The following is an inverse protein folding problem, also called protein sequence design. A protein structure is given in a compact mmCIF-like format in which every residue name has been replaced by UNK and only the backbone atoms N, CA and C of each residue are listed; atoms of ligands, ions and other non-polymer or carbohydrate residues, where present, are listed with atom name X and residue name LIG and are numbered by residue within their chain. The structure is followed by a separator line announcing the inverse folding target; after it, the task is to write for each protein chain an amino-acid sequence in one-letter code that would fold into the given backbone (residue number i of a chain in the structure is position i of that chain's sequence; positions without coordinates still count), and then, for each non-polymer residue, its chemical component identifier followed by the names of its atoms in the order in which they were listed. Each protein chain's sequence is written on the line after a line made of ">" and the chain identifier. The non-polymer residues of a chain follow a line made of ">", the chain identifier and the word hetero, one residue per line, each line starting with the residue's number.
data_IF_227132336704
#
_entry.id   IF_227132336704
#
_cell.length_a   1.000
_cell.length_b   1.000
_cell.length_c   1.000
_cell.angle_alpha   90.00
_cell.angle_beta   90.00
_cell.angle_gamma   90.00
#
_symmetry.space_group_name_H-M   'P 1'
#
loop_
_entity.id
_entity.type
_entity.pdbx_description
1 polymer ?
#
# COMPACT_ATOMS: atom_id res chain seq x y z
N UNK A 1 26.24 -22.16 -34.26
CA UNK A 1 25.43 -22.10 -35.44
C UNK A 1 25.70 -20.31 -35.23
N UNK A 2 26.86 -19.90 -36.34
CA UNK A 2 26.89 -18.63 -36.83
C UNK A 2 26.40 -17.73 -37.67
N UNK A 3 25.65 -16.98 -37.75
CA UNK A 3 24.93 -16.45 -39.07
C UNK A 3 25.64 -14.78 -39.38
N UNK A 4 26.04 -14.92 -39.93
CA UNK A 4 27.30 -13.45 -40.76
C UNK A 4 26.11 -12.94 -41.51
N UNK A 5 25.57 -11.63 -41.41
CA UNK A 5 25.27 -10.65 -42.03
C UNK A 5 26.42 -9.85 -42.89
N UNK A 6 26.61 -9.36 -44.17
CA UNK A 6 27.62 -9.03 -44.88
C UNK A 6 27.36 -7.34 -44.99
N UNK A 7 28.20 -6.89 -44.91
CA UNK A 7 28.51 -5.28 -45.23
C UNK A 7 28.71 -4.65 -46.79
N UNK A 8 27.72 -4.60 -47.27
CA UNK A 8 28.49 -4.02 -48.54
C UNK A 8 28.74 -2.48 -48.66
N UNK A 9 29.68 -2.05 -49.57
CA UNK A 9 30.22 -0.51 -49.86
C UNK A 9 30.69 -0.67 -51.00
N UNK A 10 29.59 0.42 -51.72
CA UNK A 10 30.13 1.42 -52.62
C UNK A 10 29.43 2.38 -52.91
N UNK A 11 29.58 3.72 -53.03
CA UNK A 11 30.56 4.16 -54.29
C UNK A 11 30.88 5.98 -53.53
N UNK A 12 31.53 6.56 -53.81
CA UNK A 12 32.14 7.66 -54.10
C UNK A 12 32.14 8.43 -55.57
N UNK A 13 31.29 9.18 -55.56
CA UNK A 13 32.14 10.24 -56.64
C UNK A 13 31.84 11.67 -56.40
N UNK A 14 32.54 12.66 -56.23
CA UNK A 14 32.54 13.85 -56.52
C UNK A 14 32.43 14.53 -57.47
N UNK A 15 31.75 15.66 -57.71
CA UNK A 15 32.54 16.69 -58.93
C UNK A 15 31.59 17.95 -58.43
N UNK A 16 32.38 19.18 -57.83
CA UNK A 16 33.36 20.36 -58.74
C UNK A 16 32.27 21.39 -59.30
N UNK A 17 32.49 22.69 -58.57
CA UNK A 17 32.67 23.69 -59.57
C UNK A 17 31.08 24.68 -59.91
N UNK A 18 31.72 25.93 -59.03
CA UNK A 18 31.36 27.03 -59.73
C UNK A 18 30.29 27.97 -59.06
N UNK A 19 30.75 28.66 -58.58
CA UNK A 19 30.84 30.16 -58.46
C UNK A 19 29.53 30.96 -58.35
N UNK A 20 30.10 32.09 -57.75
CA UNK A 20 29.68 33.72 -57.70
C UNK A 20 27.59 34.19 -57.05
N UNK A 21 28.41 34.79 -56.31
CA UNK A 21 27.68 36.41 -55.42
C UNK A 21 26.17 36.37 -55.39
N UNK A 22 25.88 36.14 -53.98
CA UNK A 22 24.49 37.19 -53.91
C UNK A 22 24.38 37.51 -52.25
N UNK A 23 25.20 38.77 -52.01
CA UNK A 23 24.59 39.28 -50.62
C UNK A 23 23.09 39.22 -51.46
N UNK A 24 22.34 38.92 -49.69
CA UNK A 24 21.44 39.74 -49.79
C UNK A 24 20.70 39.38 -47.82
N UNK A 25 20.73 40.31 -47.22
CA UNK A 25 20.94 40.18 -45.50
C UNK A 25 19.58 39.27 -45.38
N UNK A 26 19.61 37.96 -44.79
CA UNK A 26 18.76 37.86 -43.46
C UNK A 26 19.11 38.06 -41.98
N UNK A 27 18.23 38.88 -41.36
CA UNK A 27 18.08 39.25 -39.87
C UNK A 27 17.94 37.86 -39.41
N UNK A 28 18.86 37.75 -38.40
CA UNK A 28 18.76 36.82 -37.37
C UNK A 28 17.27 37.00 -36.52
N UNK A 29 16.96 36.25 -36.46
CA UNK A 29 15.42 36.23 -35.43
C UNK A 29 16.48 35.64 -33.97
N UNK A 30 16.73 37.31 -33.53
CA UNK A 30 16.56 36.65 -31.70
C UNK A 30 15.03 36.56 -31.75
N UNK A 31 15.55 34.88 -31.08
CA UNK A 31 14.77 33.96 -30.31
C UNK A 31 15.14 34.47 -28.75
N UNK A 32 15.12 35.68 -28.33
CA UNK A 32 15.05 35.82 -26.86
C UNK A 32 13.59 34.91 -26.58
N UNK A 33 14.13 33.76 -25.89
CA UNK A 33 13.19 32.84 -25.24
C UNK A 33 13.65 32.89 -23.13
N UNK A 34 12.86 33.93 -23.46
CA UNK A 34 12.79 34.66 -22.09
C UNK A 34 11.91 33.24 -21.29
N UNK A 35 12.94 32.55 -20.78
CA UNK A 35 12.30 31.46 -20.11
C UNK A 35 12.67 32.54 -18.28
N UNK A 36 11.94 33.49 -18.06
CA UNK A 36 11.65 33.88 -16.75
C UNK A 36 10.96 32.59 -16.01
N UNK A 37 12.01 31.35 -15.74
CA UNK A 37 11.32 30.99 -14.71
C UNK A 37 11.69 31.69 -13.46
N UNK A 38 10.11 32.56 -13.03
CA UNK A 38 10.44 33.03 -12.02
C UNK A 38 10.26 32.12 -10.88
N UNK A 39 11.16 31.95 -10.50
CA UNK A 39 11.30 30.85 -8.50
C UNK A 39 10.63 32.29 -7.76
N UNK A 40 9.86 32.62 -7.74
CA UNK A 40 9.51 33.45 -6.78
C UNK A 40 9.39 32.64 -5.27
N UNK A 41 9.84 33.64 -4.06
CA UNK A 41 9.49 32.98 -2.79
C UNK A 41 8.30 32.16 -2.24
N UNK A 42 7.21 32.89 -3.26
CA UNK A 42 5.84 32.18 -3.31
C UNK A 42 5.45 30.96 -3.54
N UNK A 43 6.36 30.33 -4.85
CA UNK A 43 6.29 29.05 -5.37
C UNK A 43 6.52 28.11 -4.36
N UNK A 44 8.08 27.98 -4.02
CA UNK A 44 8.62 27.42 -2.58
C UNK A 44 7.35 27.07 -1.83
N UNK A 45 6.86 28.24 -1.10
CA UNK A 45 6.10 28.22 0.07
C UNK A 45 4.73 27.32 -0.52
N UNK A 46 4.59 27.40 -1.26
CA UNK A 46 3.52 26.77 -2.01
C UNK A 46 3.35 25.45 -2.32
N UNK A 47 5.02 25.36 -2.76
CA UNK A 47 5.24 23.87 -2.78
C UNK A 47 5.77 23.10 -1.74
N UNK A 48 6.53 23.88 -0.61
CA UNK A 48 6.38 23.27 0.86
C UNK A 48 5.12 22.51 1.31
N UNK A 49 4.22 23.34 1.45
CA UNK A 49 2.64 23.64 1.96
C UNK A 49 1.94 21.96 1.24
N UNK A 50 2.40 21.90 -0.28
CA UNK A 50 1.80 20.66 -0.70
C UNK A 50 2.44 19.22 0.15
N UNK A 51 3.96 19.61 -0.34
CA UNK A 51 4.85 18.71 0.26
C UNK A 51 4.01 18.02 1.96
N UNK A 52 4.11 19.11 2.85
CA UNK A 52 4.00 19.09 4.24
C UNK A 52 2.07 18.25 4.18
N UNK A 53 1.64 19.19 3.60
CA UNK A 53 0.10 18.19 3.79
C UNK A 53 0.35 16.86 2.75
N UNK A 54 0.68 16.48 1.81
CA UNK A 54 1.19 14.92 1.89
C UNK A 54 1.86 13.95 3.38
N UNK A 55 3.07 14.71 3.57
CA UNK A 55 3.90 13.82 4.22
C UNK A 55 3.45 13.55 5.60
N UNK A 56 2.77 14.60 6.13
CA UNK A 56 2.51 14.83 7.71
C UNK A 56 1.14 13.94 8.04
N UNK A 57 0.11 13.53 7.11
CA UNK A 57 -0.67 12.32 6.93
C UNK A 57 0.20 10.94 7.24
N UNK A 58 1.37 10.97 6.22
CA UNK A 58 1.66 9.42 5.73
C UNK A 58 2.37 9.14 6.87
N UNK A 59 3.25 10.19 7.76
CA UNK A 59 4.03 10.19 8.39
C UNK A 59 3.06 9.67 10.11
N UNK A 60 2.09 10.39 10.37
CA UNK A 60 0.96 9.94 10.87
C UNK A 60 0.64 8.48 11.08
N UNK A 61 0.47 8.25 9.31
CA UNK A 61 -0.01 6.39 9.27
C UNK A 61 1.22 5.72 9.60
N UNK A 62 2.38 6.06 9.42
CA UNK A 62 3.40 4.80 9.92
C UNK A 62 3.61 4.71 11.11
N UNK A 63 3.54 5.99 12.12
CA UNK A 63 3.48 5.86 13.66
C UNK A 63 2.17 5.04 14.15
N UNK A 64 1.20 5.05 13.42
CA UNK A 64 0.07 4.31 14.04
C UNK A 64 0.37 2.77 13.99
N UNK A 65 0.53 2.36 12.96
CA UNK A 65 0.63 0.90 12.78
C UNK A 65 1.79 0.16 13.81
N UNK A 66 2.98 1.32 14.47
CA UNK A 66 3.84 0.62 15.52
C UNK A 66 2.76 0.62 16.46
N UNK A 67 2.55 1.61 16.82
CA UNK A 67 1.52 2.38 18.30
C UNK A 67 0.55 0.97 18.62
N UNK A 68 -0.04 0.76 17.47
CA UNK A 68 -1.25 -0.33 17.44
C UNK A 68 -0.77 -1.62 18.27
N UNK A 69 0.02 -2.31 17.41
CA UNK A 69 1.30 -3.35 17.57
C UNK A 69 1.16 -2.97 19.29
N UNK A 70 2.44 -2.28 19.84
CA UNK A 70 2.71 -1.58 21.31
C UNK A 70 1.16 -2.22 22.08
N UNK A 71 0.40 -1.31 21.41
CA UNK A 71 -1.17 -1.45 22.38
C UNK A 71 -1.47 -2.82 23.29
N UNK A 72 -1.86 -3.32 21.59
CA UNK A 72 -2.07 -4.66 22.16
C UNK A 72 -0.76 -5.37 22.47
N UNK A 73 0.28 -5.56 22.50
CA UNK A 73 1.03 -6.41 23.30
C UNK A 73 1.25 -5.79 24.49
N UNK A 74 0.87 -4.69 25.24
CA UNK A 74 0.75 -4.40 26.27
C UNK A 74 -0.84 -5.15 27.01
N UNK A 75 -2.09 -5.16 26.03
CA UNK A 75 -3.21 -5.48 26.69
C UNK A 75 -3.13 -7.22 26.94
N UNK A 76 -2.59 -7.80 26.26
CA UNK A 76 -2.15 -9.22 26.12
C UNK A 76 -1.33 -9.53 26.84
N UNK A 77 -0.40 -8.83 26.81
CA UNK A 77 0.66 -9.06 28.70
C UNK A 77 0.43 -9.07 29.58
N UNK A 78 -0.79 -8.60 29.94
CA UNK A 78 -1.74 -8.90 31.14
C UNK A 78 -1.91 -9.87 31.25
N UNK A 79 -2.79 -11.00 30.16
CA UNK A 79 -3.32 -12.19 30.37
C UNK A 79 -1.83 -13.03 30.71
N UNK A 80 -0.51 -12.99 30.33
CA UNK A 80 0.08 -13.93 31.05
C UNK A 80 1.63 -13.97 29.47
N UNK A 81 2.95 -14.87 30.38
CA UNK A 81 3.68 -15.10 28.75
C UNK A 81 3.45 -15.97 27.91
N UNK A 82 2.64 -16.95 27.84
CA UNK A 82 1.84 -18.20 27.29
C UNK A 82 1.50 -17.15 26.32
N UNK A 83 0.36 -16.21 27.03
CA UNK A 83 -0.20 -15.84 25.68
C UNK A 83 0.34 -14.52 24.63
N UNK A 84 1.76 -13.72 25.19
CA UNK A 84 2.38 -12.76 24.70
C UNK A 84 3.37 -13.43 23.45
N UNK A 85 3.83 -14.49 24.08
CA UNK A 85 4.55 -15.75 23.30
C UNK A 85 3.85 -16.19 21.82
N UNK A 86 2.24 -16.97 22.21
CA UNK A 86 1.30 -17.16 21.26
C UNK A 86 1.08 -15.74 20.25
N UNK A 87 0.81 -14.38 21.30
CA UNK A 87 0.56 -13.14 20.39
C UNK A 87 1.99 -12.99 19.13
N UNK A 88 2.84 -13.22 19.39
CA UNK A 88 4.46 -12.92 18.71
C UNK A 88 4.21 -14.16 17.93
N UNK A 89 4.28 -15.04 18.09
CA UNK A 89 4.49 -16.31 16.80
C UNK A 89 2.49 -16.12 15.51
N UNK A 90 1.81 -16.01 16.45
CA UNK A 90 0.42 -15.72 15.18
C UNK A 90 0.74 -14.19 14.39
N UNK A 91 1.42 -13.28 14.80
CA UNK A 91 1.32 -12.03 14.37
C UNK A 91 2.35 -12.21 13.29
N UNK A 92 3.49 -12.54 13.78
CA UNK A 92 4.94 -13.35 12.66
C UNK A 92 4.22 -14.29 11.48
N UNK A 93 3.21 -15.05 11.75
CA UNK A 93 2.74 -15.83 10.45
C UNK A 93 2.15 -14.85 9.45
N UNK A 94 1.20 -13.96 10.20
CA UNK A 94 0.29 -13.08 9.06
C UNK A 94 0.84 -11.86 8.59
N UNK A 95 1.51 -11.64 9.45
CA UNK A 95 2.73 -10.00 8.99
C UNK A 95 3.41 -10.55 7.68
N UNK A 96 4.36 -11.93 8.04
CA UNK A 96 5.25 -12.21 6.84
C UNK A 96 4.29 -12.84 5.38
N UNK A 97 3.07 -13.43 5.54
CA UNK A 97 2.07 -13.86 4.80
C UNK A 97 1.25 -12.92 4.09
N UNK A 98 0.82 -11.18 5.01
CA UNK A 98 0.06 -10.39 4.23
C UNK A 98 1.43 -9.73 3.46
N UNK A 99 2.59 -9.64 3.96
CA UNK A 99 3.80 -8.93 3.91
C UNK A 99 4.09 -9.44 2.36
N UNK A 100 4.10 -10.45 2.21
CA UNK A 100 4.30 -11.31 1.03
C UNK A 100 3.32 -10.48 -0.59
N UNK A 101 1.92 -9.76 -0.08
CA UNK A 101 1.22 -9.45 -0.88
C UNK A 101 0.95 -7.63 -1.22
N UNK A 102 2.38 -7.25 -0.10
CA UNK A 102 2.57 -5.53 -0.53
C UNK A 102 2.42 -5.50 -1.82
N UNK A 103 2.80 -6.31 -2.57
CA UNK A 103 2.87 -5.49 -4.02
C UNK A 103 1.35 -5.03 -4.57
N UNK A 104 0.36 -5.18 -4.13
CA UNK A 104 -1.05 -5.19 -4.28
C UNK A 104 -1.00 -3.67 -3.77
N UNK A 105 -0.33 -3.35 -3.17
CA UNK A 105 -0.96 -1.99 -2.62
C UNK A 105 -0.02 -0.73 -3.68
N UNK A 106 1.23 -1.17 -4.22
CA UNK A 106 2.57 -0.28 -5.28
C UNK A 106 1.55 -0.62 -6.44
N UNK A 107 1.71 -1.75 -6.83
CA UNK A 107 1.01 -2.08 -8.17
C UNK A 107 -0.60 -1.29 -8.22
N UNK A 108 -1.39 -1.43 -7.74
CA UNK A 108 -2.64 -0.39 -7.46
C UNK A 108 -2.09 1.25 -7.19
N UNK A 109 -1.02 1.70 -6.57
CA UNK A 109 -0.58 3.48 -6.51
C UNK A 109 -0.11 3.51 -8.02
N UNK A 110 0.57 2.51 -8.73
CA UNK A 110 1.27 3.23 -10.24
C UNK A 110 0.27 2.84 -10.93
N UNK A 111 -0.72 1.97 -10.86
CA UNK A 111 -1.62 2.28 -12.08
C UNK A 111 -2.98 2.91 -12.01
N UNK A 112 -3.48 3.35 -10.73
CA UNK A 112 -4.28 4.36 -10.51
C UNK A 112 -3.35 5.32 -10.36
N UNK A 113 -2.25 6.32 -10.82
CA UNK A 113 -1.51 7.57 -10.98
C UNK A 113 -1.20 7.15 -11.96
N UNK A 114 -0.59 6.54 -12.94
CA UNK A 114 -0.67 6.43 -14.28
C UNK A 114 -1.80 6.78 -14.98
N UNK A 115 -2.98 6.10 -14.56
CA UNK A 115 -4.16 6.20 -15.66
C UNK A 115 -5.06 7.53 -15.28
N UNK A 116 -4.52 8.22 -14.09
CA UNK A 116 -4.88 9.45 -13.41
C UNK A 116 -4.05 10.93 -14.28
N UNK A 117 -3.23 10.68 -14.31
CA UNK A 117 -2.11 11.49 -15.17
C UNK A 117 -2.39 11.57 -16.39
N UNK A 118 -2.29 10.44 -17.10
CA UNK A 118 -2.98 10.35 -18.68
C UNK A 118 -4.46 11.11 -18.47
N UNK A 119 -4.91 11.29 -17.97
CA UNK A 119 -6.53 11.91 -18.10
C UNK A 119 -7.53 10.88 -17.73
N UNK A 120 -7.33 9.97 -18.07
CA UNK A 120 -8.30 8.59 -17.59
C UNK A 120 -8.81 7.96 -16.34
N UNK A 121 -9.20 8.95 -16.04
CA UNK A 121 -9.73 8.90 -14.71
C UNK A 121 -10.70 7.89 -13.71
N UNK A 122 -11.40 7.45 -15.04
CA UNK A 122 -12.56 6.57 -14.94
C UNK A 122 -11.77 4.98 -14.96
N UNK A 123 -10.66 5.02 -15.63
CA UNK A 123 -9.91 3.60 -15.84
C UNK A 123 -9.20 3.53 -14.73
N UNK A 124 -8.62 4.29 -14.24
CA UNK A 124 -8.10 4.28 -13.07
C UNK A 124 -8.75 4.16 -11.70
N UNK A 125 -9.88 4.35 -11.16
CA UNK A 125 -10.99 4.13 -10.36
C UNK A 125 -11.07 2.47 -10.90
N UNK A 126 -11.45 2.24 -11.88
CA UNK A 126 -12.07 0.70 -11.85
C UNK A 126 -10.50 -0.21 -11.57
N UNK A 127 -9.62 -0.03 -12.37
CA UNK A 127 -8.52 -0.74 -11.83
C UNK A 127 -8.22 -0.85 -10.48
N UNK A 128 -8.48 0.31 -9.76
CA UNK A 128 -8.58 0.27 -8.18
C UNK A 128 -9.45 -0.73 -7.81
N UNK A 129 -10.80 -0.53 -8.28
CA UNK A 129 -11.59 -1.60 -8.00
C UNK A 129 -11.15 -3.17 -8.06
N UNK A 130 -10.55 -3.11 -9.28
CA UNK A 130 -10.17 -4.96 -9.62
C UNK A 130 -9.23 -5.10 -9.11
N UNK A 131 -8.16 -4.34 -8.43
CA UNK A 131 -7.30 -4.51 -7.30
C UNK A 131 -8.41 -4.94 -6.05
N UNK A 132 -8.84 -4.73 -5.66
CA UNK A 132 -9.96 -4.70 -4.28
C UNK A 132 -10.44 -5.82 -4.68
N UNK A 133 -11.24 -6.33 -5.90
CA UNK A 133 -11.62 -8.13 -5.83
C UNK A 133 -10.39 -8.68 -5.87
N UNK A 134 -9.32 -8.27 -6.51
CA UNK A 134 -7.78 -9.27 -6.21
C UNK A 134 -7.68 -9.54 -4.90
N UNK A 135 -7.65 -8.25 -4.21
CA UNK A 135 -7.12 -8.32 -2.88
C UNK A 135 -8.38 -9.48 -1.90
N UNK A 136 -9.59 -9.17 -1.62
CA UNK A 136 -10.43 -9.98 -1.40
C UNK A 136 -10.36 -11.56 -1.68
N UNK A 137 -10.04 -11.95 -3.11
CA UNK A 137 -9.82 -13.14 -3.75
C UNK A 137 -8.19 -13.62 -3.13
N UNK A 138 -7.23 -13.32 -3.05
CA UNK A 138 -6.07 -13.27 -2.77
C UNK A 138 -5.90 -13.89 -0.88
N UNK A 139 -6.56 -13.00 -0.21
CA UNK A 139 -6.96 -12.96 1.24
C UNK A 139 -7.50 -13.47 1.87
N UNK A 140 -8.74 -14.25 1.19
CA UNK A 140 -9.68 -15.64 1.47
C UNK A 140 -8.93 -16.76 1.08
N UNK A 141 -8.25 -17.13 -0.02
CA UNK A 141 -7.18 -18.03 -0.08
C UNK A 141 -6.28 -18.46 0.30
N UNK A 142 -5.65 -17.30 1.30
CA UNK A 142 -4.45 -16.91 2.02
C UNK A 142 -5.14 -17.38 3.71
N UNK A 143 -6.07 -16.74 3.62
CA UNK A 143 -6.93 -16.73 4.83
C UNK A 143 -7.21 -18.35 5.57
N UNK A 144 -7.84 -18.83 4.81
CA UNK A 144 -8.21 -20.05 4.70
C UNK A 144 -6.69 -21.42 4.54
N UNK A 145 -6.40 -20.89 3.96
CA UNK A 145 -4.75 -21.56 3.95
C UNK A 145 -3.97 -21.85 5.19
N UNK A 146 -3.58 -20.42 5.57
CA UNK A 146 -3.21 -19.97 7.05
C UNK A 146 -3.82 -20.42 8.25
N UNK A 147 -5.22 -20.41 8.15
CA UNK A 147 -6.31 -21.17 9.49
C UNK A 147 -6.13 -22.40 8.96
N UNK A 148 -6.26 -23.34 7.80
CA UNK A 148 -5.74 -25.23 7.69
C UNK A 148 -4.42 -25.04 8.59
N UNK A 149 -3.53 -24.36 8.02
CA UNK A 149 -2.29 -24.52 8.37
C UNK A 149 -1.60 -24.11 9.87
N UNK A 150 -2.66 -23.52 10.65
CA UNK A 150 -2.78 -22.84 12.10
C UNK A 150 -1.48 -23.69 12.76
N UNK A 151 -1.78 -24.59 12.65
CA UNK A 151 -1.32 -25.34 14.03
C UNK A 151 0.43 -26.38 13.67
N UNK A 152 0.61 -26.54 12.27
CA UNK A 152 1.79 -26.83 11.72
C UNK A 152 2.95 -25.59 11.86
N UNK A 153 2.12 -24.79 11.10
CA UNK A 153 2.71 -23.01 11.19
C UNK A 153 3.23 -22.89 12.63
N UNK A 154 2.42 -22.45 13.62
CA UNK A 154 2.93 -22.52 14.56
C UNK A 154 4.31 -23.45 15.58
N UNK A 155 4.20 -24.39 15.08
CA UNK A 155 5.02 -25.58 15.91
C UNK A 155 6.18 -25.41 15.01
N UNK A 156 6.13 -25.04 13.71
CA UNK A 156 7.50 -24.73 12.94
C UNK A 156 8.15 -23.34 14.02
N UNK A 157 7.43 -22.72 13.96
CA UNK A 157 8.22 -21.02 14.93
C UNK A 157 8.43 -21.15 16.67
N UNK A 158 8.38 -22.77 16.79
CA UNK A 158 8.95 -22.91 18.15
C UNK A 158 7.86 -23.18 19.27
N UNK A 159 5.79 -23.15 18.84
CA UNK A 159 5.06 -23.14 19.27
C UNK A 159 5.16 -24.57 20.66
N UNK A 160 5.39 -24.80 21.63
CA UNK A 160 5.08 -26.03 22.44
C UNK A 160 4.42 -26.06 23.68
N UNK A 161 3.72 -26.64 24.14
CA UNK A 161 2.83 -26.79 25.18
C UNK A 161 1.05 -25.76 25.29
N UNK A 162 1.33 -24.96 26.43
CA UNK A 162 0.56 -23.63 26.46
C UNK A 162 0.70 -22.65 25.39
N UNK A 163 2.06 -22.24 24.85
CA UNK A 163 2.68 -21.12 24.17
C UNK A 163 1.78 -21.37 22.62
N UNK A 164 2.12 -23.13 22.27
CA UNK A 164 1.53 -23.34 21.08
C UNK A 164 -0.32 -23.55 20.86
N UNK A 165 -1.13 -23.52 21.77
CA UNK A 165 -2.33 -23.65 22.47
C UNK A 165 -2.98 -22.13 21.54
N UNK A 166 -2.04 -20.91 22.44
CA UNK A 166 -2.43 -19.78 22.77
C UNK A 166 -2.03 -19.19 21.14
N UNK A 167 -0.85 -19.75 20.63
CA UNK A 167 -0.67 -19.30 19.17
C UNK A 167 -1.43 -19.50 18.40
N UNK A 168 -1.77 -21.00 18.35
CA UNK A 168 -2.93 -21.51 17.53
C UNK A 168 -4.27 -20.53 17.38
N UNK A 169 -4.94 -20.39 18.74
CA UNK A 169 -6.07 -19.95 19.24
C UNK A 169 -5.90 -18.40 18.44
N UNK A 170 -4.60 -17.45 18.33
CA UNK A 170 -4.72 -16.42 18.04
C UNK A 170 -4.70 -16.17 16.27
N UNK A 171 -3.35 -17.67 16.03
CA UNK A 171 -3.75 -17.22 14.74
C UNK A 171 -4.65 -17.70 13.54
N UNK A 172 -5.57 -18.61 14.33
CA UNK A 172 -6.98 -19.33 13.83
C UNK A 172 -8.00 -17.89 13.76
N UNK A 173 -7.58 -16.72 14.95
CA UNK A 173 -8.70 -15.91 14.68
C UNK A 173 -8.03 -14.83 13.58
N UNK A 174 -6.70 -14.47 13.80
CA UNK A 174 -6.53 -13.24 13.15
C UNK A 174 -6.32 -13.51 11.96
N UNK A 175 -6.23 -14.50 11.09
CA UNK A 175 -5.66 -14.88 9.61
C UNK A 175 -7.24 -15.12 8.73
N UNK A 176 -8.23 -14.63 9.76
CA UNK A 176 -9.85 -14.55 9.01
C UNK A 176 -9.70 -13.39 8.75
N UNK A 177 -8.97 -12.25 9.15
CA UNK A 177 -9.08 -10.34 9.11
C UNK A 177 -7.67 -10.48 7.82
N UNK A 178 -7.15 -11.68 7.25
CA UNK A 178 -6.19 -11.62 6.22
C UNK A 178 -7.25 -10.64 5.21
N UNK A 179 -8.81 -11.28 4.22
CA UNK A 179 -9.04 -10.45 3.30
C UNK A 179 -9.07 -8.85 3.45
N UNK A 180 -9.69 -8.59 4.76
CA UNK A 180 -9.61 -7.47 5.28
C UNK A 180 -8.51 -6.22 4.81
N UNK A 181 -7.12 -6.88 5.60
CA UNK A 181 -5.96 -6.60 5.60
C UNK A 181 -5.53 -6.18 4.23
N UNK A 182 -5.94 -7.07 3.34
CA UNK A 182 -5.15 -7.06 1.88
C UNK A 182 -6.09 -6.32 1.18
N UNK A 183 -7.43 -6.38 1.69
CA UNK A 183 -8.09 -5.15 0.93
C UNK A 183 -7.98 -3.43 1.11
N UNK A 184 -7.47 -3.35 2.60
CA UNK A 184 -6.68 -2.22 3.19
C UNK A 184 -5.46 -1.56 2.48
N UNK A 185 -4.42 -2.84 2.18
CA UNK A 185 -3.46 -2.53 0.99
C UNK A 185 -3.91 -2.25 -0.23
N UNK A 186 -4.89 -2.29 -0.56
CA UNK A 186 -5.47 -2.20 -2.29
C UNK A 186 -5.99 -0.62 -2.12
N UNK A 187 -6.91 -0.76 -1.28
CA UNK A 187 -7.52 0.44 -1.04
C UNK A 187 -6.42 2.20 -1.03
N UNK A 188 -5.37 1.85 0.32
CA UNK A 188 -3.92 2.40 0.46
C UNK A 188 -3.71 2.92 -0.74
N UNK A 189 -2.98 1.85 -1.54
CA UNK A 189 -2.82 2.12 -2.98
C UNK A 189 -4.22 3.22 -4.13
N UNK A 190 -5.23 3.10 -3.78
CA UNK A 190 -6.15 3.87 -4.48
C UNK A 190 -5.90 5.01 -4.31
N UNK A 191 -5.60 5.45 -2.90
CA UNK A 191 -5.69 6.71 -2.07
C UNK A 191 -4.67 7.16 -2.09
N UNK A 192 -3.41 6.43 -2.41
CA UNK A 192 -2.45 6.95 -2.44
C UNK A 192 -2.05 7.48 -4.40
N UNK A 193 -2.75 6.81 -5.02
CA UNK A 193 -3.25 7.02 -6.69
C UNK A 193 -3.57 8.39 -6.53
N UNK A 194 -4.99 8.69 -5.91
CA UNK A 194 -5.31 9.76 -5.90
C UNK A 194 -4.89 11.15 -5.24
N UNK A 195 -4.07 10.84 -4.44
CA UNK A 195 -2.98 11.87 -3.28
C UNK A 195 -4.25 12.34 -2.22
N UNK A 196 -5.17 11.63 -1.81
CA UNK A 196 -6.04 11.49 -0.66
C UNK A 196 -6.04 10.66 0.19
N UNK A 197 -4.53 10.82 0.79
CA UNK A 197 -3.66 10.06 2.01
C UNK A 197 -4.46 10.27 3.26
N UNK A 198 -5.24 11.39 3.44
CA UNK A 198 -5.74 12.10 4.30
C UNK A 198 -6.96 10.90 4.83
N UNK A 199 -7.55 10.12 3.84
CA UNK A 199 -8.40 9.12 4.30
C UNK A 199 -7.92 8.05 4.51
N UNK A 200 -6.76 7.30 4.57
CA UNK A 200 -6.07 6.35 4.95
C UNK A 200 -5.59 6.76 6.24
N UNK A 201 -4.83 8.01 6.75
CA UNK A 201 -4.65 8.24 7.70
C UNK A 201 -5.66 8.33 9.20
N UNK A 202 -7.09 8.36 8.52
CA UNK A 202 -8.31 8.82 9.41
C UNK A 202 -8.90 7.09 9.76
N UNK A 203 -8.81 6.24 8.42
CA UNK A 203 -9.34 4.34 8.89
C UNK A 203 -7.96 4.17 9.85
N UNK A 204 -7.20 4.40 9.26
CA UNK A 204 -6.10 4.02 10.74
C UNK A 204 -5.77 4.34 11.81
N UNK A 205 -6.57 5.21 11.87
CA UNK A 205 -6.50 5.73 13.39
C UNK A 205 -7.47 5.09 14.19
N UNK A 206 -9.40 5.53 12.86
CA UNK A 206 -9.94 4.45 13.26
C UNK A 206 -10.45 3.43 13.92
N UNK A 207 -9.50 2.54 13.02
CA UNK A 207 -8.80 0.86 12.83
C UNK A 207 -8.44 1.13 14.37
N UNK A 208 -7.12 1.85 14.74
CA UNK A 208 -6.53 1.30 15.93
C UNK A 208 -7.78 1.85 17.30
N UNK A 209 -7.98 2.34 17.13
CA UNK A 209 -9.17 3.21 18.27
C UNK A 209 -10.39 1.70 18.58
N UNK A 210 -10.68 1.18 16.62
CA UNK A 210 -11.42 0.30 17.18
C UNK A 210 -11.21 -1.11 18.06
N UNK A 211 -9.71 -1.55 17.40
CA UNK A 211 -9.48 -2.50 18.10
C UNK A 211 -8.80 -2.69 19.33
N UNK A 212 -8.14 -1.26 20.05
CA UNK A 212 -8.14 -1.24 21.24
C UNK A 212 -9.08 -1.11 22.04
N UNK A 213 -10.63 -0.53 21.46
CA UNK A 213 -11.92 -0.70 22.78
C UNK A 213 -12.21 -2.13 22.59
N UNK A 214 -12.04 -2.38 21.34
CA UNK A 214 -12.38 -4.19 21.38
C UNK A 214 -11.52 -5.30 22.14
N UNK A 215 -10.27 -5.15 22.25
CA UNK A 215 -9.11 -5.59 22.92
C UNK A 215 -9.42 -5.33 24.02
N UNK A 216 -9.71 -4.17 25.13
CA UNK A 216 -9.97 -4.15 26.74
C UNK A 216 -11.32 -4.87 26.33
N UNK A 217 -12.70 -4.52 25.50
CA UNK A 217 -13.82 -5.04 25.78
C UNK A 217 -13.22 -7.00 26.20
N UNK A 218 -12.94 -7.52 24.77
CA UNK A 218 -13.01 -8.83 24.82
C UNK A 218 -11.67 -9.62 25.95
N UNK A 219 -10.67 -9.26 25.72
CA UNK A 219 -9.55 -9.92 26.89
C UNK A 219 -9.95 -9.36 28.33
N UNK A 220 -10.07 -7.99 28.75
CA UNK A 220 -10.10 -7.45 30.36
C UNK A 220 -11.62 -7.70 30.62
N UNK A 221 -12.62 -7.25 29.92
CA UNK A 221 -14.08 -6.73 30.27
C UNK A 221 -14.56 -8.65 30.19
N UNK A 222 -14.29 -9.10 29.56
CA UNK A 222 -15.53 -10.39 28.87
C UNK A 222 -14.82 -11.72 28.78
N UNK A 223 -12.70 -11.90 30.00
CA UNK A 223 -12.22 -12.24 29.89
C UNK A 223 -11.55 -13.24 28.62
N UNK A 224 -11.86 -13.26 27.51
CA UNK A 224 -11.55 -14.16 26.41
C UNK A 224 -10.27 -14.80 25.97
N UNK A 225 -9.15 -13.93 26.92
CA UNK A 225 -8.07 -14.00 26.43
C UNK A 225 -7.05 -13.91 25.47
N UNK A 226 -6.10 -14.47 25.03
CA UNK A 226 -5.54 -14.10 23.58
C UNK A 226 -6.78 -14.14 22.29
N UNK A 227 -7.92 -15.05 22.80
CA UNK A 227 -8.98 -15.35 21.43
C UNK A 227 -9.79 -13.81 21.26
N UNK A 228 -9.89 -13.22 22.51
CA UNK A 228 -10.24 -11.62 22.23
C UNK A 228 -9.63 -10.85 21.82
N UNK A 229 -8.13 -10.70 21.82
CA UNK A 229 -7.37 -10.13 21.10
C UNK A 229 -7.39 -10.42 19.33
N UNK A 230 -7.53 -11.71 19.00
CA UNK A 230 -7.50 -12.25 17.81
C UNK A 230 -8.80 -11.55 17.06
N UNK A 231 -10.10 -11.50 17.65
CA UNK A 231 -11.24 -11.44 17.04
C UNK A 231 -11.46 -9.70 17.43
N UNK A 232 -10.82 -9.29 18.03
CA UNK A 232 -10.99 -7.37 17.93
C UNK A 232 -9.78 -6.96 17.17
N UNK A 233 -8.94 -7.92 16.59
CA UNK A 233 -7.75 -7.37 15.19
C UNK A 233 -8.39 -7.61 14.11
N UNK A 234 -9.41 -9.20 14.24
CA UNK A 234 -10.11 -9.32 12.91
C UNK A 234 -11.47 -8.30 12.56
N UNK A 235 -11.76 -7.72 13.62
CA UNK A 235 -13.46 -7.18 13.32
C UNK A 235 -12.52 -5.58 12.99
N UNK A 236 -11.39 -5.33 13.92
CA UNK A 236 -10.70 -3.57 13.20
C UNK A 236 -10.19 -3.67 11.47
N UNK A 237 -9.41 -4.75 11.56
CA UNK A 237 -9.39 -5.03 9.87
C UNK A 237 -10.18 -5.26 8.64
N UNK A 238 -11.38 -5.97 9.04
CA UNK A 238 -12.95 -5.99 8.51
C UNK A 238 -12.97 -4.30 8.56
N UNK A 239 -13.38 -4.04 9.85
CA UNK A 239 -13.58 -1.94 9.67
C UNK A 239 -13.09 -0.99 8.96
N UNK A 240 -11.86 -1.40 9.07
CA UNK A 240 -10.52 -0.74 7.81
C UNK A 240 -10.82 -1.01 6.67
N UNK A 241 -10.72 -2.43 6.40
CA UNK A 241 -11.09 -2.42 5.02
C UNK A 241 -12.89 -1.97 4.28
N UNK A 242 -13.32 -2.05 5.15
CA UNK A 242 -14.70 -1.46 4.61
C UNK A 242 -15.00 -0.23 4.73
N UNK A 243 -14.28 1.03 5.64
CA UNK A 243 -14.16 2.57 5.59
C UNK A 243 -13.49 3.19 4.57
N UNK A 244 -12.41 1.72 3.47
CA UNK A 244 -12.00 2.29 2.92
C UNK A 244 -12.65 2.02 1.42
N UNK A 245 -13.21 0.94 1.09
CA UNK A 245 -13.77 0.69 0.36
C UNK A 245 -14.77 0.92 0.02
N UNK A 246 -15.71 1.35 0.94
CA UNK A 246 -16.96 2.28 0.81
C UNK A 246 -17.07 3.44 -0.09
N UNK A 247 -15.95 4.52 0.48
CA UNK A 247 -15.96 5.69 -0.68
C UNK A 247 -15.21 5.55 -1.88
N UNK A 248 -14.00 4.50 -2.27
CA UNK A 248 -13.77 3.80 -3.83
C UNK A 248 -15.02 3.70 -4.29
N UNK A 249 -15.58 2.69 -3.85
CA UNK A 249 -16.53 2.63 -4.94
C UNK A 249 -17.89 3.68 -5.17
N UNK A 250 -17.72 4.32 -4.37
CA UNK A 250 -19.30 5.44 -4.01
C UNK A 250 -18.49 6.45 -5.27
N UNK A 251 -17.16 6.82 -5.52
CA UNK A 251 -16.13 7.76 -6.40
C UNK A 251 -16.42 7.13 -7.47
N UNK A 252 -16.12 5.65 -7.97
CA UNK A 252 -15.76 4.93 -9.39
C UNK A 252 -17.46 5.32 -9.97
N UNK A 253 -18.41 5.00 -9.03
CA UNK A 253 -20.15 5.06 -9.60
C UNK A 253 -20.41 6.63 -9.96
N UNK A 254 -19.49 7.77 -9.45
CA UNK A 254 -19.89 9.17 -9.73
C UNK A 254 -19.75 9.40 -10.88
N UNK A 255 -18.11 9.37 -11.02
CA UNK A 255 -17.63 9.43 -12.26
C UNK A 255 -17.76 8.70 -13.78
#
# INVERSE_FOLDING_TARGET
>A
MRVSVPIDSSDAKATSSGDTTRRDGFGTPHAGANTNISNGPTDARSTNRRIMALALPTFGQLIAEPTFILIDTAIVGHIGDAALAGLSIGSTIILTAVGLCIFLAYSTTAQVAHLLGAGRRREGLQAGIDGLWLALSIGTVLGLGLFAAAEPLCRALGGQGEVLEQAVTYTRAIVLGAPGMLMVYAANGIFRGLQKVRITLIAAVGGAVVNTVLDVLFVIVLNWGIAGSGVATLVAQWFMGLFLVIPAILWSRAD
#
